data_IF_127309568872
#
_entry.id   IF_127309568872
#
_cell.length_a   1.000
_cell.length_b   1.000
_cell.length_c   1.000
_cell.angle_alpha   90.00
_cell.angle_beta   90.00
_cell.angle_gamma   90.00
#
_symmetry.space_group_name_H-M   'P 1'
#
loop_
_entity.id
_entity.type
_entity.pdbx_description
1 polymer ?
#
# COMPACT_ATOMS: atom_id res chain seq x y z
N UNK A 1 -5.92 1.58 18.97
CA UNK A 1 -7.52 0.43 18.39
C UNK A 1 -6.35 -0.80 17.93
N UNK A 2 -6.66 -1.92 17.45
CA UNK A 2 -6.65 -2.74 15.95
C UNK A 2 -7.18 -2.20 14.86
N UNK A 3 -6.17 -1.74 14.25
CA UNK A 3 -6.64 -2.10 12.49
C UNK A 3 -8.13 -2.35 11.88
N UNK A 4 -9.17 -1.62 11.37
CA UNK A 4 -10.29 -1.74 11.19
C UNK A 4 -10.24 -2.17 9.56
N UNK A 5 -10.68 -3.54 9.57
CA UNK A 5 -10.86 -3.91 7.74
C UNK A 5 -11.80 -3.37 7.09
N UNK A 6 -12.09 -1.76 6.18
CA UNK A 6 -12.80 -1.26 5.28
C UNK A 6 -13.54 -2.00 4.41
N UNK A 7 -14.72 -2.15 4.54
CA UNK A 7 -15.29 -3.29 3.41
C UNK A 7 -15.13 -2.65 1.73
N UNK A 8 -14.69 -3.59 0.99
CA UNK A 8 -13.90 -3.47 -0.52
C UNK A 8 -15.29 -2.86 -1.15
N UNK A 9 -16.17 -2.76 -0.50
CA UNK A 9 -17.30 -1.75 -1.53
C UNK A 9 -17.19 -0.21 -1.47
N UNK A 10 -16.15 0.09 -0.38
CA UNK A 10 -15.20 1.26 -0.30
C UNK A 10 -14.55 1.75 -1.26
N UNK A 11 -14.19 0.87 -2.20
CA UNK A 11 -13.62 1.64 -3.74
C UNK A 11 -14.29 1.00 -4.90
N UNK A 12 -14.25 2.32 -5.80
CA UNK A 12 -15.03 1.95 -7.00
C UNK A 12 -15.13 0.72 -7.73
N UNK A 13 -16.27 0.26 -8.48
CA UNK A 13 -15.93 -0.75 -9.32
C UNK A 13 -14.98 -1.38 -10.10
N UNK A 14 -14.84 -0.19 -10.70
CA UNK A 14 -13.63 -0.14 -11.64
C UNK A 14 -12.05 -0.87 -11.44
N UNK A 15 -12.28 -0.57 -9.90
CA UNK A 15 -11.23 -0.92 -8.83
C UNK A 15 -10.90 -2.43 -8.38
N UNK A 16 -12.39 -2.93 -8.59
CA UNK A 16 -12.27 -4.11 -7.85
C UNK A 16 -11.98 -5.61 -8.22
N UNK A 17 -11.53 -4.95 -10.07
CA UNK A 17 -10.78 -5.98 -10.77
C UNK A 17 -9.61 -6.50 -10.39
N UNK A 18 -8.85 -5.81 -9.14
CA UNK A 18 -7.35 -5.70 -9.06
C UNK A 18 -7.15 -5.98 -7.89
N UNK A 19 -8.30 -6.59 -7.05
CA UNK A 19 -7.83 -6.16 -5.65
C UNK A 19 -7.56 -7.26 -5.19
N UNK A 20 -5.94 -7.69 -4.54
CA UNK A 20 -5.63 -8.51 -3.68
C UNK A 20 -5.23 -7.94 -2.72
N UNK A 21 -6.02 -6.44 -2.46
CA UNK A 21 -5.24 -5.80 -1.75
C UNK A 21 -6.11 -5.48 -0.23
N UNK A 22 -6.09 -4.47 0.71
CA UNK A 22 -6.28 -4.32 1.65
C UNK A 22 -6.86 -3.04 2.46
N UNK A 23 -7.57 -2.08 2.84
CA UNK A 23 -7.92 -0.79 3.33
C UNK A 23 -8.37 -1.49 4.99
N UNK A 24 -7.06 -0.48 5.55
CA UNK A 24 -7.45 -0.99 7.01
C UNK A 24 -7.86 0.83 7.90
N UNK A 25 -9.00 0.97 8.31
CA UNK A 25 -8.76 2.42 9.16
C UNK A 25 -8.20 2.28 10.40
N UNK A 26 -7.29 2.94 10.94
CA UNK A 26 -6.43 3.00 12.30
C UNK A 26 -6.77 4.18 12.75
N UNK A 27 -6.82 4.11 13.93
CA UNK A 27 -6.65 5.40 14.81
C UNK A 27 -5.04 5.72 15.69
N UNK A 28 -4.24 6.65 15.25
CA UNK A 28 -2.70 7.25 15.33
C UNK A 28 -2.52 7.68 17.35
N UNK A 29 -1.54 7.27 17.54
CA UNK A 29 -1.44 7.67 18.81
C UNK A 29 -1.83 8.63 19.44
N UNK A 30 -2.23 9.87 18.57
CA UNK A 30 -2.93 10.92 18.81
C UNK A 30 -4.12 11.55 18.62
N UNK A 31 -4.63 9.87 18.43
CA UNK A 31 -6.08 9.96 18.11
C UNK A 31 -6.77 10.82 16.93
N UNK A 32 -5.88 10.51 15.85
CA UNK A 32 -6.45 11.03 14.39
C UNK A 32 -6.93 9.54 13.96
N UNK A 33 -8.08 9.73 12.88
CA UNK A 33 -7.74 8.71 11.67
C UNK A 33 -7.47 8.87 10.62
N UNK A 34 -6.40 7.75 10.28
CA UNK A 34 -5.43 7.40 9.11
C UNK A 34 -6.22 5.85 8.73
N UNK A 35 -5.48 6.19 7.37
CA UNK A 35 -5.61 4.76 6.72
C UNK A 35 -4.51 4.25 6.32
N UNK A 36 -4.32 2.81 6.11
CA UNK A 36 -3.36 1.63 5.84
C UNK A 36 -3.65 0.55 4.81
N UNK A 37 -2.76 1.21 3.28
CA UNK A 37 -3.23 0.52 2.21
C UNK A 37 -2.42 -0.20 1.91
N UNK A 38 -2.74 -1.39 1.69
CA UNK A 38 -1.53 -2.64 1.78
C UNK A 38 -2.25 -3.10 -0.16
N UNK A 39 -1.15 -3.05 -0.33
CA UNK A 39 -1.41 -3.58 -1.56
C UNK A 39 -0.47 -4.53 -2.06
N UNK A 40 -1.40 -5.81 -2.12
CA UNK A 40 -0.29 -7.30 -2.57
C UNK A 40 -0.06 -7.29 -3.50
N UNK A 41 1.23 -7.62 -3.97
CA UNK A 41 1.91 -7.89 -5.10
C UNK A 41 2.32 -9.05 -5.25
N UNK A 42 1.90 -10.00 -6.40
CA UNK A 42 2.14 -10.98 -6.27
C UNK A 42 2.87 -11.79 -7.80
N UNK A 43 3.13 -10.37 -8.86
CA UNK A 43 3.92 -10.58 -10.43
C UNK A 43 5.06 -10.98 -9.95
N UNK A 44 5.61 -12.25 -10.90
CA UNK A 44 6.93 -12.33 -10.92
C UNK A 44 7.71 -11.47 -11.11
N UNK A 45 7.28 -10.28 -11.72
CA UNK A 45 7.81 -9.02 -12.19
C UNK A 45 7.66 -7.76 -11.36
N UNK A 46 8.10 -7.21 -10.67
CA UNK A 46 7.46 -6.07 -10.16
C UNK A 46 6.87 -5.46 -11.31
N UNK A 47 6.19 -4.25 -11.08
CA UNK A 47 5.59 -3.58 -12.02
C UNK A 47 6.38 -1.82 -11.96
N UNK A 48 6.91 -1.50 -12.56
CA UNK A 48 7.66 -0.48 -12.51
C UNK A 48 6.57 0.85 -12.04
N UNK A 49 5.51 0.69 -12.27
CA UNK A 49 4.83 1.27 -12.07
C UNK A 49 3.72 1.59 -11.16
N UNK A 50 4.01 0.70 -9.91
CA UNK A 50 3.65 0.57 -8.68
C UNK A 50 3.25 2.10 -7.77
N UNK A 51 3.97 3.38 -8.32
CA UNK A 51 3.90 4.24 -7.78
C UNK A 51 2.65 4.86 -8.01
N UNK A 52 2.75 4.82 -9.32
CA UNK A 52 1.29 5.35 -10.28
C UNK A 52 0.14 4.82 -9.50
N UNK A 53 -0.22 3.40 -9.61
CA UNK A 53 -1.13 2.55 -8.98
C UNK A 53 -1.43 3.16 -7.60
N UNK A 54 -0.18 3.34 -6.62
CA UNK A 54 -0.61 4.03 -5.32
C UNK A 54 -1.27 4.99 -5.23
N UNK A 55 -0.90 5.97 -5.93
CA UNK A 55 -1.46 7.15 -5.93
C UNK A 55 -2.51 7.18 -6.30
N UNK A 56 -3.29 6.44 -7.30
CA UNK A 56 -4.84 6.56 -7.87
C UNK A 56 -5.97 6.16 -6.85
N UNK A 57 -5.14 4.58 -6.12
CA UNK A 57 -5.88 4.39 -5.19
C UNK A 57 -5.68 5.21 -3.64
N UNK A 58 -4.93 6.28 -3.29
CA UNK A 58 -4.74 6.75 -2.63
C UNK A 58 -5.83 8.06 -2.97
N UNK A 59 -6.11 8.55 -3.49
CA UNK A 59 -6.61 9.26 -4.53
C UNK A 59 -8.51 8.90 -4.31
N UNK A 60 -8.80 7.77 -4.96
CA UNK A 60 -10.02 7.22 -4.49
C UNK A 60 -10.19 6.85 -3.25
N UNK A 61 -9.76 6.67 -2.20
CA UNK A 61 -9.52 6.42 -0.41
C UNK A 61 -10.07 7.83 -0.11
N UNK A 62 -9.62 9.15 -1.06
CA UNK A 62 -9.91 10.16 -0.32
C UNK A 62 -10.90 10.76 -0.69
N UNK A 63 -11.21 10.61 -2.17
CA UNK A 63 -12.94 11.32 -2.62
C UNK A 63 -14.08 10.21 -1.72
N UNK A 64 -14.22 8.91 -1.53
CA UNK A 64 -14.68 8.13 -0.94
C UNK A 64 -15.20 8.71 0.35
N UNK A 65 -13.87 9.16 1.10
CA UNK A 65 -14.05 9.73 2.34
C UNK A 65 -14.70 10.84 2.54
N UNK A 66 -14.30 12.07 1.80
CA UNK A 66 -15.34 13.42 1.92
C UNK A 66 -16.25 13.27 1.51
N UNK A 67 -16.51 12.32 0.42
CA UNK A 67 -18.09 12.35 0.15
C UNK A 67 -19.32 11.74 1.47
N UNK A 68 -18.59 11.34 2.57
CA UNK A 68 -19.04 10.89 3.62
C UNK A 68 -18.95 11.57 4.59
N UNK A 69 -18.02 12.81 4.64
CA UNK A 69 -17.48 13.67 5.73
C UNK A 69 -18.02 15.50 5.51
N UNK A 70 -18.85 15.59 5.30
CA UNK A 70 -19.37 16.95 5.08
C UNK A 70 -19.04 18.29 6.03
N UNK A 71 -18.21 19.06 5.31
CA UNK A 71 -17.51 20.18 6.41
C UNK A 71 -16.21 20.01 7.22
N UNK A 72 -15.53 19.09 6.60
CA UNK A 72 -14.16 18.68 7.30
C UNK A 72 -13.23 19.67 6.72
N UNK A 73 -12.24 19.76 7.45
CA UNK A 73 -10.77 20.99 7.83
C UNK A 73 -9.85 20.04 6.83
N UNK A 74 -9.38 19.63 7.17
CA UNK A 74 -8.05 18.48 6.81
C UNK A 74 -8.85 16.93 6.26
N UNK A 75 -7.86 16.51 5.22
CA UNK A 75 -8.21 14.95 4.85
C UNK A 75 -7.19 14.37 5.76
N UNK A 76 -8.00 13.00 5.83
CA UNK A 76 -7.07 11.45 6.52
C UNK A 76 -5.74 11.36 5.80
N UNK A 77 -4.77 10.84 7.20
CA UNK A 77 -3.65 10.32 6.26
C UNK A 77 -3.89 9.23 5.65
N UNK A 78 -2.96 9.02 4.16
CA UNK A 78 -3.03 7.36 3.97
C UNK A 78 -1.76 7.17 3.99
N UNK A 79 -1.40 6.04 4.28
CA UNK A 79 -0.07 5.29 4.24
C UNK A 79 -0.08 4.33 3.55
N UNK A 80 0.60 4.29 2.19
CA UNK A 80 0.52 3.06 1.03
C UNK A 80 1.53 2.25 1.63
N UNK A 81 1.68 0.92 1.57
CA UNK A 81 2.45 -0.18 1.95
C UNK A 81 2.28 -1.46 0.94
N UNK A 82 3.35 -2.00 0.36
CA UNK A 82 3.14 -2.53 -0.31
C UNK A 82 3.71 -4.09 0.24
N UNK A 83 2.89 -5.74 0.14
CA UNK A 83 3.24 -6.63 0.62
C UNK A 83 3.29 -7.27 -0.80
N UNK A 84 4.92 -7.79 -0.95
CA UNK A 84 5.59 -8.00 -2.40
C UNK A 84 5.91 -9.91 -1.56
N UNK A 85 5.45 -10.53 -2.85
CA UNK A 85 5.79 -12.28 -2.89
C UNK A 85 6.24 -12.80 -4.28
N UNK A 86 6.25 -11.98 -4.96
CA UNK A 86 7.07 -12.38 -6.38
C UNK A 86 8.66 -12.79 -6.26
N UNK A 87 8.51 -13.99 -7.47
CA UNK A 87 9.64 -14.45 -7.88
C UNK A 87 11.26 -14.04 -7.86
N UNK A 88 11.37 -12.56 -8.10
CA UNK A 88 12.55 -11.37 -7.99
C UNK A 88 12.84 -10.72 -7.29
N UNK A 89 13.90 -10.08 -6.68
CA UNK A 89 13.63 -9.46 -5.93
C UNK A 89 13.18 -8.08 -6.03
N UNK A 90 12.91 -7.12 -5.10
CA UNK A 90 12.09 -6.01 -5.24
C UNK A 90 13.45 -4.62 -5.42
N UNK A 91 13.03 -4.24 -7.03
CA UNK A 91 14.51 -3.13 -6.80
C UNK A 91 14.01 -2.17 -7.84
N UNK A 92 12.17 -2.07 -7.47
CA UNK A 92 12.16 -0.66 -7.85
C UNK A 92 12.21 0.39 -6.67
N UNK A 93 12.67 1.87 -6.74
CA UNK A 93 12.52 2.47 -5.73
C UNK A 93 11.11 3.02 -5.13
N UNK A 94 11.02 3.07 -3.84
CA UNK A 94 10.12 3.22 -2.83
C UNK A 94 9.81 4.82 -2.81
N UNK A 95 9.62 5.33 -4.08
CA UNK A 95 9.22 6.48 -4.02
C UNK A 95 8.37 7.15 -5.20
N UNK A 96 7.28 7.76 -4.91
CA UNK A 96 6.42 8.05 -6.32
C UNK A 96 7.29 8.75 -7.31
N UNK A 97 8.27 9.87 -6.56
CA UNK A 97 9.16 10.83 -7.67
C UNK A 97 9.93 9.74 -8.97
N UNK A 98 10.22 8.94 -8.66
CA UNK A 98 10.89 7.92 -9.57
C UNK A 98 10.21 7.67 -10.80
N UNK A 99 9.03 8.30 -11.12
CA UNK A 99 8.01 7.80 -12.35
C UNK A 99 7.48 9.58 -12.79
N UNK A 100 8.61 10.62 -12.28
CA UNK A 100 8.24 12.18 -13.00
C UNK A 100 9.54 12.05 -13.34
N UNK A 101 9.52 12.44 -14.97
CA UNK A 101 10.32 13.33 -15.66
C UNK A 101 10.42 14.59 -15.37
N UNK A 102 11.53 15.15 -14.91
CA UNK A 102 11.61 16.34 -13.90
C UNK A 102 12.74 16.86 -13.54
N UNK A 103 12.84 18.36 -13.72
CA UNK A 103 14.47 18.87 -13.39
C UNK A 103 14.69 18.81 -11.58
N UNK A 104 15.86 18.34 -11.12
CA UNK A 104 15.99 18.38 -9.54
C UNK A 104 15.74 19.83 -8.79
N UNK A 105 15.88 20.39 -9.68
CA UNK A 105 15.32 22.23 -9.21
C UNK A 105 13.73 22.01 -9.10
N UNK A 106 12.79 21.49 -9.27
CA UNK A 106 11.36 21.65 -9.26
C UNK A 106 10.95 20.62 -8.57
N UNK A 107 12.22 19.77 -7.41
CA UNK A 107 11.78 18.94 -6.93
C UNK A 107 10.78 19.03 -5.27
N UNK A 108 11.02 20.66 -4.64
CA UNK A 108 9.95 21.30 -3.71
C UNK A 108 8.30 21.08 -4.36
N UNK A 109 8.13 21.55 -5.40
CA UNK A 109 7.14 21.75 -6.29
C UNK A 109 6.45 20.26 -6.92
N UNK A 110 6.98 18.90 -6.56
CA UNK A 110 6.42 17.87 -7.22
C UNK A 110 6.00 17.33 -5.88
N UNK A 111 4.98 16.37 -6.28
CA UNK A 111 4.75 14.80 -5.65
C UNK A 111 5.58 14.26 -5.57
N UNK A 112 5.56 14.19 -4.24
CA UNK A 112 6.32 12.87 -3.64
C UNK A 112 5.79 11.97 -2.31
N UNK A 113 5.67 11.00 -2.16
CA UNK A 113 5.17 10.40 -1.24
C UNK A 113 6.24 9.03 -1.00
N UNK A 114 6.74 8.56 -0.21
CA UNK A 114 7.04 7.55 -0.14
C UNK A 114 6.46 5.89 0.56
N UNK A 115 6.67 4.82 0.45
CA UNK A 115 6.03 4.19 0.60
C UNK A 115 7.05 2.69 0.81
N UNK A 116 6.55 2.17 2.24
CA UNK A 116 7.41 0.72 2.68
C UNK A 116 6.83 -0.34 1.51
N UNK A 117 7.80 -1.21 1.41
CA UNK A 117 7.96 -2.48 0.66
C UNK A 117 8.16 -3.83 1.83
N UNK A 118 7.35 -5.04 1.50
CA UNK A 118 7.71 -5.88 2.63
C UNK A 118 7.96 -6.97 1.32
N UNK A 119 8.94 -7.49 1.20
CA UNK A 119 9.70 -8.22 -0.12
C UNK A 119 9.59 -9.99 0.79
N UNK A 120 8.77 -10.69 0.62
CA UNK A 120 8.66 -12.16 1.45
C UNK A 120 9.94 -12.58 0.58
N UNK A 121 10.32 -12.47 -0.42
CA UNK A 121 11.40 -13.29 -1.01
C UNK A 121 12.67 -12.92 -0.45
N UNK A 122 12.89 -11.70 0.08
CA UNK A 122 14.21 -11.20 0.53
C UNK A 122 14.39 -11.76 2.51
N UNK A 123 13.26 -12.35 2.75
CA UNK A 123 13.28 -12.61 4.70
C UNK A 123 13.46 -14.27 4.62
N UNK A 124 14.69 -14.37 5.33
CA UNK A 124 14.56 -16.17 5.57
C UNK A 124 13.62 -16.71 5.93
N UNK A 125 13.31 -18.07 5.67
CA UNK A 125 12.41 -18.69 6.17
C UNK A 125 12.29 -18.47 7.51
N UNK A 126 12.90 -18.66 8.13
CA UNK A 126 13.07 -19.11 9.71
C UNK A 126 12.43 -17.32 10.29
N UNK A 127 12.83 -16.52 9.73
CA UNK A 127 12.64 -15.18 10.48
C UNK A 127 11.45 -14.48 9.90
N UNK A 128 10.44 -15.07 9.07
CA UNK A 128 9.47 -14.50 8.55
C UNK A 128 8.52 -14.48 10.00
N UNK A 129 8.07 -15.47 10.99
CA UNK A 129 7.54 -14.77 12.25
C UNK A 129 8.10 -16.12 13.27
N UNK A 130 8.02 -15.75 14.31
CA UNK A 130 8.12 -16.46 16.11
C UNK A 130 7.13 -17.10 15.85
N UNK A 131 5.72 -16.83 15.27
CA UNK A 131 4.39 -17.22 15.41
C UNK A 131 4.19 -18.47 14.32
N UNK A 132 4.33 -19.55 14.78
CA UNK A 132 3.71 -20.95 13.68
C UNK A 132 3.02 -21.34 12.84
N UNK A 133 1.92 -20.31 12.92
CA UNK A 133 0.93 -20.45 11.87
C UNK A 133 0.88 -19.23 11.35
N UNK A 134 1.57 -18.14 11.50
CA UNK A 134 1.65 -16.99 10.54
C UNK A 134 2.94 -17.19 9.72
N UNK A 135 4.02 -18.18 10.24
CA UNK A 135 5.07 -18.35 9.63
C UNK A 135 4.27 -19.05 8.36
N UNK A 136 4.00 -20.24 8.50
CA UNK A 136 2.88 -21.43 7.56
C UNK A 136 2.16 -20.52 6.67
N UNK A 137 1.53 -19.76 7.02
CA UNK A 137 0.65 -19.01 6.18
C UNK A 137 1.84 -17.74 5.03
N UNK A 138 2.37 -17.49 5.72
CA UNK A 138 3.31 -16.59 4.57
C UNK A 138 4.52 -17.22 3.74
N UNK A 139 5.09 -18.52 4.39
CA UNK A 139 5.39 -19.36 3.25
C UNK A 139 4.86 -20.27 2.29
N UNK A 140 3.47 -20.29 2.48
CA UNK A 140 3.22 -20.47 1.53
C UNK A 140 2.50 -19.58 0.28
N UNK A 141 2.32 -18.26 0.87
CA UNK A 141 1.91 -16.79 0.19
C UNK A 141 3.65 -16.76 -0.59
N UNK A 142 4.71 -16.74 -0.09
CA UNK A 142 6.48 -16.63 -0.33
C UNK A 142 6.57 -17.58 -1.68
N UNK A 143 5.81 -18.90 -1.47
CA UNK A 143 6.33 -19.70 -2.72
C UNK A 143 4.85 -19.96 -3.52
N UNK A 144 3.63 -19.63 -3.10
CA UNK A 144 2.67 -19.51 -4.32
C UNK A 144 2.60 -18.86 -5.59
N UNK A 145 3.69 -18.39 -6.18
CA UNK A 145 4.11 -17.30 -6.90
C UNK A 145 3.55 -18.26 -8.85
#
# INVERSE_FOLDING_TARGET
RPPKLVPDSFVDEELRDHLSDRLFEVETVDGKTAFLYVLIEHKSTPDAKVGWQLLRYMVEILKEWEKKHSGWDRLPAIVPFVFYHGEREWKIPTEFLYLVDSEESWRPYLLNFEFPVLDLGAIPDRELSEDHRLRARLLAMKYAT
#
